data_IF_588745331362
#
_entry.id   IF_588745331362
#
_cell.length_a   1.000
_cell.length_b   1.000
_cell.length_c   1.000
_cell.angle_alpha   90.00
_cell.angle_beta   90.00
_cell.angle_gamma   90.00
#
_symmetry.space_group_name_H-M   'P 1'
#
loop_
_entity.id
_entity.type
_entity.pdbx_description
1 polymer ?
#
# COMPACT_ATOMS: atom_id res chain seq x y z
N UNK A 1 0.41 -27.14 21.88
CA UNK A 1 1.73 -26.54 20.92
C UNK A 1 1.04 -25.04 20.12
N UNK A 2 2.20 -24.47 20.84
CA UNK A 2 2.46 -22.77 20.52
C UNK A 2 3.02 -23.70 18.84
N UNK A 3 1.90 -22.07 18.32
CA UNK A 3 2.05 -22.43 16.88
C UNK A 3 3.80 -21.28 17.19
N UNK A 4 4.77 -21.92 16.19
CA UNK A 4 6.12 -21.17 16.44
C UNK A 4 5.79 -20.04 15.80
N UNK A 5 6.24 -19.09 15.64
CA UNK A 5 6.75 -18.31 14.58
C UNK A 5 7.34 -18.76 13.54
N UNK A 6 6.68 -19.01 11.86
CA UNK A 6 7.65 -19.14 10.91
C UNK A 6 8.45 -17.39 11.13
N UNK A 7 9.84 -17.14 10.91
CA UNK A 7 10.44 -16.21 10.74
C UNK A 7 10.80 -15.83 9.33
N UNK A 8 10.19 -14.65 9.03
CA UNK A 8 10.61 -14.15 7.55
C UNK A 8 10.67 -14.33 6.04
N UNK A 9 9.21 -14.19 6.19
CA UNK A 9 9.25 -13.64 4.66
C UNK A 9 9.14 -12.02 4.84
N UNK A 10 9.52 -11.60 3.92
CA UNK A 10 9.93 -10.13 3.19
C UNK A 10 8.79 -9.12 4.61
N UNK A 11 10.13 -7.69 4.81
CA UNK A 11 9.25 -6.95 5.21
C UNK A 11 8.72 -6.10 3.85
N UNK A 12 7.48 -5.50 3.95
CA UNK A 12 7.18 -4.59 3.08
C UNK A 12 7.62 -2.95 3.41
N UNK A 13 6.85 -1.75 2.60
CA UNK A 13 7.27 -0.62 2.78
C UNK A 13 7.44 0.34 4.29
N UNK A 14 8.21 0.79 4.34
CA UNK A 14 8.71 1.78 5.88
C UNK A 14 8.61 2.98 5.05
N UNK A 15 7.31 3.68 5.69
CA UNK A 15 7.36 5.34 5.82
C UNK A 15 8.04 5.71 7.42
N UNK A 16 8.71 6.53 6.95
CA UNK A 16 9.89 6.98 8.33
C UNK A 16 10.31 8.40 8.11
N UNK A 17 11.24 8.44 9.37
CA UNK A 17 11.76 10.00 9.57
C UNK A 17 11.13 11.12 8.99
N UNK A 18 10.06 11.28 9.52
CA UNK A 18 9.52 12.41 9.52
C UNK A 18 8.82 12.63 7.81
N UNK A 19 8.60 11.54 6.84
CA UNK A 19 7.82 11.70 5.43
C UNK A 19 6.57 11.97 6.00
N UNK A 20 6.12 12.91 5.34
CA UNK A 20 4.85 13.73 5.31
C UNK A 20 4.18 13.66 3.61
N UNK A 21 2.82 14.02 3.65
CA UNK A 21 2.29 13.79 2.26
C UNK A 21 2.56 12.75 1.36
N UNK A 22 2.52 11.81 2.14
CA UNK A 22 2.46 9.88 1.45
C UNK A 22 1.56 9.41 1.16
N UNK A 23 0.96 9.19 0.03
CA UNK A 23 -0.20 8.32 -0.29
C UNK A 23 0.40 7.03 -0.44
N UNK A 24 -0.21 6.01 -0.09
CA UNK A 24 -0.02 4.18 -0.43
C UNK A 24 -1.38 4.25 -1.18
N UNK A 25 -1.52 4.16 -1.98
CA UNK A 25 -2.61 4.18 -3.15
C UNK A 25 -2.85 2.64 -3.94
N UNK A 26 -4.23 2.02 -3.74
CA UNK A 26 -4.63 0.85 -4.94
C UNK A 26 -3.56 0.38 -4.91
N UNK A 27 -2.14 -0.32 -3.97
CA UNK A 27 -1.33 -1.21 -3.75
C UNK A 27 -1.78 -2.80 -3.51
N UNK A 28 -1.46 -3.70 -3.80
CA UNK A 28 -1.50 -4.92 -3.14
C UNK A 28 -0.35 -5.81 -2.69
N UNK A 29 -0.54 -5.93 -0.77
CA UNK A 29 0.84 -6.68 0.04
C UNK A 29 0.29 -8.41 -0.32
N UNK A 30 0.88 -9.28 -0.53
CA UNK A 30 -0.05 -10.43 -0.17
C UNK A 30 1.56 -11.30 -0.05
N UNK A 31 1.12 -11.85 0.92
CA UNK A 31 2.13 -13.13 2.04
C UNK A 31 3.51 -12.55 2.42
N UNK A 32 3.21 -11.54 2.82
CA UNK A 32 4.01 -11.14 3.50
C UNK A 32 4.60 -10.90 5.17
N UNK A 33 5.59 -10.66 5.63
CA UNK A 33 5.42 -10.66 7.67
C UNK A 33 4.98 -9.38 8.18
N UNK A 34 5.88 -8.27 7.85
CA UNK A 34 5.40 -6.64 8.39
C UNK A 34 5.39 -5.74 7.38
N UNK A 35 5.16 -4.61 7.75
CA UNK A 35 5.20 -3.14 6.91
C UNK A 35 4.45 -3.18 5.94
N UNK A 36 2.84 -3.09 6.29
CA UNK A 36 1.91 -3.06 5.06
C UNK A 36 1.57 -1.54 4.42
N UNK A 37 1.85 -0.20 4.56
CA UNK A 37 3.16 0.07 4.96
C UNK A 37 3.40 -0.32 6.50
N UNK A 38 4.80 -0.08 6.76
CA UNK A 38 4.95 0.27 8.25
C UNK A 38 5.02 2.10 8.08
N UNK A 39 4.44 2.67 9.36
CA UNK A 39 4.60 3.71 9.04
C UNK A 39 5.35 4.43 10.88
N UNK A 40 5.99 5.17 10.82
CA UNK A 40 6.54 5.82 11.84
C UNK A 40 5.73 7.05 12.58
N UNK A 41 5.61 6.92 13.60
CA UNK A 41 5.20 8.56 14.09
C UNK A 41 5.43 9.94 14.10
N UNK A 42 6.69 9.61 13.20
CA UNK A 42 7.13 11.26 12.91
C UNK A 42 6.71 11.42 11.57
N UNK A 43 5.70 10.41 10.89
CA UNK A 43 5.77 10.55 9.65
C UNK A 43 3.69 10.45 9.79
N UNK A 44 3.61 11.15 8.66
CA UNK A 44 2.03 11.41 8.29
C UNK A 44 1.62 10.48 6.68
N UNK A 45 0.68 9.77 6.83
CA UNK A 45 0.14 9.19 5.29
C UNK A 45 -1.02 8.66 4.94
N UNK A 46 -1.31 8.48 3.95
CA UNK A 46 -2.80 8.23 3.55
C UNK A 46 -2.84 6.68 2.64
N UNK A 47 -3.58 5.73 3.55
CA UNK A 47 -3.41 4.45 2.50
C UNK A 47 -5.16 4.57 1.98
N UNK A 48 -5.49 4.47 0.78
CA UNK A 48 -6.42 4.18 0.06
C UNK A 48 -6.44 3.02 -0.36
N UNK A 49 -7.79 2.10 -0.66
CA UNK A 49 -8.09 0.76 -1.46
C UNK A 49 -6.72 -0.15 -1.91
N UNK A 50 -5.87 -0.12 -0.58
CA UNK A 50 -5.24 -1.38 -0.96
C UNK A 50 -5.70 -2.24 -0.36
N UNK A 51 -5.23 -3.55 -1.04
CA UNK A 51 -5.61 -4.85 -0.68
C UNK A 51 -4.00 -5.73 0.22
N UNK A 52 -4.47 -6.09 0.92
CA UNK A 52 -3.99 -6.99 2.25
C UNK A 52 -4.11 -8.03 2.40
N UNK A 53 -3.43 -8.63 2.00
CA UNK A 53 -3.63 -10.43 1.70
C UNK A 53 -2.88 -11.39 1.84
N UNK A 54 -3.52 -12.21 2.98
CA UNK A 54 -1.79 -13.45 3.93
C UNK A 54 -0.85 -12.81 4.30
N UNK A 55 -1.01 -11.71 4.99
CA UNK A 55 0.09 -11.08 5.77
C UNK A 55 -0.21 -11.60 7.13
N UNK A 56 1.33 -11.98 7.67
CA UNK A 56 1.37 -12.61 9.21
C UNK A 56 1.06 -11.34 9.91
N UNK A 57 1.98 -10.53 9.89
CA UNK A 57 1.58 -9.10 10.99
C UNK A 57 0.38 -8.48 10.49
N UNK A 58 -0.26 -7.33 10.91
CA UNK A 58 -1.24 -6.30 10.53
C UNK A 58 -0.47 -5.42 10.13
N UNK A 59 -1.09 -4.83 8.98
CA UNK A 59 -0.49 -3.26 8.84
C UNK A 59 0.06 -2.78 10.38
N UNK A 60 0.55 -2.33 10.29
CA UNK A 60 1.34 -1.55 11.48
C UNK A 60 1.97 0.05 11.27
N UNK A 61 0.78 0.78 11.56
CA UNK A 61 1.69 2.38 11.96
C UNK A 61 2.27 1.62 13.44
N UNK A 62 3.43 1.64 13.23
CA UNK A 62 4.44 1.08 14.84
C UNK A 62 5.13 2.33 14.93
N UNK A 63 4.67 2.83 16.59
CA UNK A 63 5.77 3.99 16.79
C UNK A 63 6.50 3.38 17.16
N UNK A 64 7.76 3.78 16.00
CA UNK A 64 9.20 3.21 16.19
C UNK A 64 9.78 3.64 17.80
N UNK A 65 10.60 2.93 18.75
CA UNK A 65 10.62 2.95 19.76
C UNK A 65 11.86 4.03 19.49
N UNK A 66 12.44 5.25 20.33
CA UNK A 66 13.09 5.87 20.86
C UNK A 66 14.07 6.56 19.67
N UNK A 67 12.97 8.20 19.77
CA UNK A 67 13.94 9.36 19.78
C UNK A 67 13.13 9.93 21.45
N UNK A 68 13.57 10.43 21.75
CA UNK A 68 13.39 11.09 23.32
C UNK A 68 13.06 12.75 23.07
N UNK A 69 13.55 13.56 21.35
CA UNK A 69 13.61 14.76 21.10
C UNK A 69 13.22 14.83 19.94
N UNK A 70 11.75 14.43 20.08
CA UNK A 70 10.66 15.29 18.73
C UNK A 70 8.82 15.25 19.12
N UNK A 71 8.50 15.87 19.54
CA UNK A 71 7.12 16.15 19.85
C UNK A 71 6.34 16.21 18.45
N UNK A 72 6.14 14.93 17.86
CA UNK A 72 5.70 14.63 16.69
C UNK A 72 4.28 14.31 16.49
N UNK A 73 3.43 14.98 15.63
CA UNK A 73 2.18 14.45 15.39
C UNK A 73 2.27 13.66 14.24
N UNK A 74 1.58 12.51 14.35
CA UNK A 74 1.36 11.69 12.89
C UNK A 74 0.15 11.89 12.83
N UNK A 75 -0.34 11.75 11.67
CA UNK A 75 -1.89 12.08 10.75
C UNK A 75 -2.10 10.76 10.00
N UNK A 76 -2.78 10.10 10.37
CA UNK A 76 -3.19 8.84 8.80
C UNK A 76 -4.66 9.13 8.52
N UNK A 77 -5.00 8.94 7.36
CA UNK A 77 -6.07 8.39 7.22
C UNK A 77 -6.04 7.28 5.90
N UNK A 78 -6.93 6.00 6.59
CA UNK A 78 -7.15 4.78 6.26
C UNK A 78 -8.44 4.84 5.46
N UNK A 79 -8.42 4.43 4.43
CA UNK A 79 -9.47 4.45 3.64
C UNK A 79 -9.87 3.51 2.31
N UNK A 80 -11.00 2.58 2.80
CA UNK A 80 -11.52 1.93 1.28
C UNK A 80 -10.81 0.60 1.21
N UNK A 81 -9.63 0.20 2.81
CA UNK A 81 -8.95 -1.09 1.80
C UNK A 81 -9.58 -2.13 2.08
N UNK A 82 -8.77 -3.27 1.74
CA UNK A 82 -9.44 -4.65 2.07
C UNK A 82 -8.04 -5.66 2.51
N UNK A 83 -9.04 -6.25 3.64
CA UNK A 83 -7.86 -7.45 3.99
C UNK A 83 -8.42 -8.38 4.57
N UNK A 84 -7.77 -9.82 3.76
CA UNK A 84 -8.51 -10.93 3.11
C UNK A 84 -7.04 -11.64 4.33
N UNK A 85 -7.56 -12.76 5.35
CA UNK A 85 -6.73 -13.15 5.77
C UNK A 85 -6.94 -14.76 5.72
N UNK A 86 -6.76 -15.51 5.43
CA UNK A 86 -6.81 -17.16 5.73
C UNK A 86 -6.93 -17.65 6.78
N UNK A 87 -5.83 -17.24 7.96
CA UNK A 87 -5.77 -17.54 9.52
C UNK A 87 -6.50 -16.97 9.89
N UNK A 88 -7.67 -17.03 11.17
CA UNK A 88 -8.06 -16.27 12.20
C UNK A 88 -7.68 -15.54 12.92
N UNK A 89 -6.97 -14.43 12.57
CA UNK A 89 -6.32 -13.14 13.34
C UNK A 89 -6.97 -12.19 13.82
N UNK A 90 -6.54 -11.72 14.76
CA UNK A 90 -8.00 -10.48 15.59
C UNK A 90 -7.61 -9.32 14.68
N UNK A 91 -8.77 -8.79 13.62
CA UNK A 91 -8.41 -7.56 12.62
C UNK A 91 -8.12 -6.58 12.48
N UNK A 92 -6.80 -6.28 13.49
CA UNK A 92 -6.25 -5.01 14.32
C UNK A 92 -5.36 -4.19 13.16
N UNK A 93 -5.88 -3.49 12.46
CA UNK A 93 -4.76 -3.07 11.28
C UNK A 93 -3.93 -1.71 11.47
N UNK A 94 -3.94 -1.20 12.98
CA UNK A 94 -3.13 -0.14 13.66
C UNK A 94 -2.69 -1.07 15.07
N UNK A 95 -1.75 -1.03 15.11
CA UNK A 95 -0.77 -2.05 16.45
C UNK A 95 -0.03 -0.80 17.07
N UNK A 96 -0.29 0.13 18.13
CA UNK A 96 0.41 0.90 18.63
C UNK A 96 1.27 0.57 20.00
N UNK A 97 2.52 0.50 19.33
CA UNK A 97 3.21 0.18 21.52
C UNK A 97 3.42 1.53 21.86
N UNK A 98 2.67 1.28 23.78
CA UNK A 98 2.39 2.35 23.99
C UNK A 98 3.78 2.95 24.68
N UNK A 99 4.64 3.92 23.81
CA UNK A 99 5.44 4.94 24.14
C UNK A 99 5.35 5.87 23.87
N UNK A 100 5.06 6.93 25.30
CA UNK A 100 5.42 8.10 25.60
C UNK A 100 4.35 9.35 25.30
N UNK A 101 3.95 10.55 25.13
CA UNK A 101 3.55 11.32 25.13
C UNK A 101 3.56 11.90 23.94
N UNK A 102 3.11 10.53 22.39
CA UNK A 102 2.98 11.32 20.67
C UNK A 102 1.48 11.10 20.80
N UNK A 103 1.53 12.20 20.08
CA UNK A 103 0.03 12.78 19.52
C UNK A 103 -0.56 11.75 17.99
N UNK A 104 -0.97 10.58 18.37
CA UNK A 104 -1.42 10.19 17.14
C UNK A 104 -2.76 10.12 16.89
N UNK A 105 -3.19 10.75 15.76
CA UNK A 105 -4.31 10.55 15.12
C UNK A 105 -4.85 10.09 13.79
N UNK A 106 -6.00 9.20 13.79
CA UNK A 106 -6.13 8.27 12.77
C UNK A 106 -7.40 8.74 12.75
N UNK A 107 -7.62 8.70 11.06
CA UNK A 107 -9.03 8.88 10.60
C UNK A 107 -9.62 7.41 9.55
N UNK A 108 -10.64 7.10 9.88
CA UNK A 108 -10.78 5.48 9.53
C UNK A 108 -12.07 5.75 8.62
N UNK A 109 -12.42 5.11 7.36
CA UNK A 109 -13.45 5.15 6.52
C UNK A 109 -13.57 3.98 6.01
N UNK A 110 -14.80 3.17 5.39
CA UNK A 110 -14.75 1.86 5.07
C UNK A 110 -13.81 1.06 5.12
N UNK A 111 -12.83 0.88 5.81
CA UNK A 111 -12.37 -0.43 5.44
C UNK A 111 -12.81 -2.14 5.80
N UNK A 112 -12.43 -2.89 5.06
CA UNK A 112 -12.96 -4.41 5.17
C UNK A 112 -11.66 -5.41 5.66
N UNK A 113 -12.37 -6.27 6.41
CA UNK A 113 -11.59 -7.34 6.94
C UNK A 113 -12.15 -7.94 8.07
N UNK A 114 -11.27 -8.90 8.75
CA UNK A 114 -12.02 -10.09 9.65
C UNK A 114 -12.65 -9.54 10.99
N UNK A 115 -12.25 -8.01 11.35
CA UNK A 115 -12.77 -7.13 12.24
C UNK A 115 -14.21 -6.33 11.78
N UNK A 116 -14.43 -5.97 10.42
CA UNK A 116 -15.59 -5.46 9.78
C UNK A 116 -15.81 -6.62 8.62
N UNK A 117 -16.19 -7.76 8.59
CA UNK A 117 -16.52 -8.75 7.30
C UNK A 117 -17.69 -8.33 6.51
N UNK A 118 -18.65 -7.28 7.37
CA UNK A 118 -19.94 -7.01 6.53
C UNK A 118 -19.89 -5.65 6.06
N UNK A 119 -19.22 -4.74 6.53
CA UNK A 119 -18.93 -2.51 6.97
C UNK A 119 -19.80 -2.48 7.57
N UNK A 120 -21.13 -3.15 8.07
CA UNK A 120 -22.29 -2.60 9.27
C UNK A 120 -21.59 -2.58 10.47
N UNK A 121 -20.52 -3.26 11.09
CA UNK A 121 -19.70 -2.67 12.10
C UNK A 121 -19.04 -1.63 12.04
N UNK A 122 -18.84 -1.23 13.65
CA UNK A 122 -18.23 -0.13 14.15
C UNK A 122 -16.68 0.52 12.95
N UNK A 123 -16.38 1.37 12.52
CA UNK A 123 -15.60 1.81 11.72
C UNK A 123 -13.90 1.76 12.51
N UNK A 124 -14.12 1.70 13.91
CA UNK A 124 -13.20 1.33 15.19
C UNK A 124 -12.27 0.41 15.15
N UNK A 125 -13.35 -1.06 14.64
CA UNK A 125 -13.27 -2.22 15.01
C UNK A 125 -12.13 -2.59 14.34
N UNK A 126 -11.49 -1.69 13.42
CA UNK A 126 -10.58 -2.16 12.29
C UNK A 126 -9.08 -1.58 13.39
N UNK A 127 -8.93 -0.77 14.20
CA UNK A 127 -8.13 -0.31 15.15
C UNK A 127 -8.03 -0.84 15.86
N UNK A 128 -6.63 -0.76 16.72
CA UNK A 128 -6.04 -1.88 18.22
C UNK A 128 -4.92 -1.11 19.37
N UNK A 129 -5.13 -1.40 20.08
CA UNK A 129 -3.46 -1.37 20.48
C UNK A 129 -2.53 -2.06 19.94
N UNK A 130 -2.61 -3.94 19.64
CA UNK A 130 -1.55 -4.44 19.18
C UNK A 130 -2.30 -5.53 18.11
N UNK A 131 -1.10 -5.95 17.35
CA UNK A 131 -1.80 -7.24 16.60
C UNK A 131 -2.71 -8.29 17.66
N UNK A 132 -2.66 -8.53 18.41
CA UNK A 132 -3.01 -9.41 19.64
C UNK A 132 -4.58 -9.27 19.98
N UNK A 133 -3.94 -7.71 20.55
CA UNK A 133 -5.52 -7.24 21.57
C UNK A 133 -6.19 -6.65 20.78
N UNK A 134 -8.11 -6.45 21.30
CA UNK A 134 -8.88 -6.19 20.64
C UNK A 134 -9.15 -4.79 21.62
N UNK A 135 -8.08 -4.52 22.14
CA UNK A 135 -8.14 -3.15 23.21
C UNK A 135 -8.96 -1.74 22.08
N UNK A 136 -10.04 -1.09 22.10
CA UNK A 136 -9.88 -0.09 21.04
C UNK A 136 -8.52 1.31 21.11
N UNK A 137 -8.32 1.73 20.54
CA UNK A 137 -7.99 2.94 20.37
C UNK A 137 -9.10 4.12 20.16
N UNK A 138 -9.90 4.53 21.27
CA UNK A 138 -10.90 5.44 21.13
C UNK A 138 -10.53 6.83 21.11
N UNK A 139 -9.43 7.02 21.70
CA UNK A 139 -8.55 8.42 21.87
C UNK A 139 -7.95 9.55 21.02
N UNK A 140 -8.10 8.00 19.80
CA UNK A 140 -6.86 8.63 18.99
C UNK A 140 -7.68 8.43 17.35
N UNK A 141 -9.00 8.23 17.23
CA UNK A 141 -9.68 8.14 16.19
C UNK A 141 -10.64 9.69 16.20
N UNK A 142 -10.65 10.35 14.95
CA UNK A 142 -10.76 12.16 14.39
C UNK A 142 -12.54 11.50 13.42
N UNK A 143 -12.70 12.58 13.79
CA UNK A 143 -14.10 12.30 13.00
C UNK A 143 -14.03 12.51 11.61
N UNK A 144 -13.08 13.24 11.00
CA UNK A 144 -13.13 14.32 9.88
C UNK A 144 -11.29 13.64 9.34
N UNK A 145 -11.45 13.15 7.84
CA UNK A 145 -10.14 13.09 7.26
C UNK A 145 -9.13 14.25 7.83
N UNK A 146 -7.84 14.09 7.52
CA UNK A 146 -6.78 15.13 7.60
C UNK A 146 -6.22 15.21 6.21
N UNK A 147 -6.06 16.72 5.24
CA UNK A 147 -5.83 16.97 4.45
C UNK A 147 -4.25 17.05 4.07
N UNK A 148 -3.79 16.14 3.27
CA UNK A 148 -2.26 16.35 3.18
C UNK A 148 -1.95 17.51 1.75
N UNK A 149 -2.77 18.35 1.49
CA UNK A 149 -2.13 18.96 0.76
C UNK A 149 -1.76 19.01 -0.83
N UNK A 150 -1.89 17.44 -1.08
CA UNK A 150 -1.17 17.42 -2.22
C UNK A 150 -2.03 15.96 -2.66
N UNK A 151 -2.17 15.77 -3.91
CA UNK A 151 -3.20 14.30 -4.26
C UNK A 151 -4.26 13.55 -3.42
N UNK A 152 -5.05 14.42 -3.40
CA UNK A 152 -6.27 13.58 -2.45
C UNK A 152 -6.71 12.78 -3.72
N UNK A 153 -6.46 11.29 -3.56
CA UNK A 153 -7.16 10.30 -4.21
C UNK A 153 -8.75 11.12 -5.01
N UNK A 154 -8.71 11.18 -6.15
CA UNK A 154 -9.66 12.03 -6.72
C UNK A 154 -11.65 10.98 -6.34
N UNK A 155 -11.29 9.53 -6.07
CA UNK A 155 -12.34 9.22 -5.66
C UNK A 155 -11.88 7.44 -4.75
N UNK A 156 -12.07 7.78 -3.43
CA UNK A 156 -11.88 6.50 -2.85
C UNK A 156 -12.99 5.20 -2.99
N UNK A 157 -12.67 4.27 -3.57
CA UNK A 157 -13.13 2.89 -3.86
C UNK A 157 -14.21 2.82 -2.96
N UNK A 158 -15.51 2.14 -3.64
CA UNK A 158 -15.96 1.07 -1.89
C UNK A 158 -14.91 -0.01 -1.64
N UNK A 159 -14.70 -0.51 -0.56
CA UNK A 159 -13.75 -1.78 -0.25
C UNK A 159 -14.28 -3.15 -0.57
N UNK A 160 -15.58 -2.99 -1.20
CA UNK A 160 -16.05 -4.40 -1.51
C UNK A 160 -15.27 -4.07 -2.90
N UNK A 161 -15.14 -3.67 -3.67
CA UNK A 161 -14.85 -3.72 -4.92
C UNK A 161 -13.26 -3.74 -5.26
N UNK A 162 -12.32 -3.52 -3.88
CA UNK A 162 -10.66 -3.58 -4.10
C UNK A 162 -10.49 -4.45 -4.69
N UNK A 163 -11.01 -5.63 -3.73
CA UNK A 163 -10.45 -6.80 -4.09
C UNK A 163 -10.43 -7.06 -5.62
N UNK A 164 -11.83 -6.89 -6.15
CA UNK A 164 -12.12 -7.60 -7.46
C UNK A 164 -10.91 -6.26 -8.86
N UNK A 165 -11.67 -5.12 -7.93
CA UNK A 165 -10.22 -4.28 -9.03
C UNK A 165 -8.92 -4.68 -8.75
N UNK A 166 -8.48 -4.72 -8.33
CA UNK A 166 -6.53 -5.04 -8.18
C UNK A 166 -6.66 -6.50 -8.57
N UNK A 167 -7.36 -7.06 -8.34
CA UNK A 167 -6.59 -8.75 -8.54
C UNK A 167 -7.22 -8.80 -10.10
N UNK A 168 -7.24 -7.48 -10.69
CA UNK A 168 -7.25 -7.39 -12.07
C UNK A 168 -6.55 -6.29 -13.11
N UNK A 169 -6.12 -5.27 -11.77
CA UNK A 169 -5.04 -4.03 -12.37
C UNK A 169 -3.97 -3.89 -11.75
N UNK A 170 -3.55 -4.63 -10.85
CA UNK A 170 -2.23 -4.51 -9.89
C UNK A 170 -1.00 -5.60 -10.48
N UNK A 171 -0.17 -4.83 -10.31
CA UNK A 171 1.04 -5.70 -10.71
C UNK A 171 1.82 -4.83 -12.28
N UNK A 172 3.40 -4.90 -12.79
CA UNK A 172 4.24 -4.26 -13.49
C UNK A 172 3.53 -4.98 -14.76
N UNK A 173 2.81 -4.12 -15.62
CA UNK A 173 1.95 -4.31 -16.95
C UNK A 173 2.82 -4.03 -18.18
N UNK A 174 3.72 -3.67 -18.83
CA UNK A 174 4.46 -2.43 -19.77
C UNK A 174 5.39 -3.93 -20.25
N UNK A 175 5.27 -4.56 -21.19
CA UNK A 175 4.16 -4.48 -22.40
C UNK A 175 3.32 -5.79 -22.11
N UNK A 176 3.42 -6.45 -21.17
CA UNK A 176 2.45 -7.18 -20.28
C UNK A 176 2.38 -7.64 -19.16
N UNK A 177 1.56 -8.17 -18.25
CA UNK A 177 1.76 -8.64 -17.27
C UNK A 177 2.80 -9.55 -16.93
N UNK A 178 4.07 -9.75 -16.09
CA UNK A 178 4.61 -10.32 -16.03
C UNK A 178 4.31 -11.88 -15.20
N UNK A 179 5.02 -12.76 -15.70
CA UNK A 179 4.86 -14.32 -14.97
C UNK A 179 4.82 -14.28 -14.06
N UNK A 180 5.23 -13.19 -12.89
CA UNK A 180 5.48 -13.32 -11.28
C UNK A 180 3.68 -12.03 -10.79
N UNK A 181 3.90 -11.75 -11.25
CA UNK A 181 2.64 -10.54 -11.41
C UNK A 181 1.35 -11.73 -11.58
N UNK A 182 1.04 -12.34 -12.72
CA UNK A 182 0.01 -13.10 -13.46
C UNK A 182 0.01 -14.18 -12.32
N UNK A 183 1.09 -14.68 -11.56
CA UNK A 183 1.01 -15.56 -10.62
C UNK A 183 -0.08 -15.42 -9.50
N UNK A 184 0.80 -13.96 -8.69
CA UNK A 184 -0.06 -13.49 -7.31
C UNK A 184 -1.30 -13.10 -8.06
N UNK A 185 -1.80 -12.45 -8.92
CA UNK A 185 -3.21 -12.13 -9.37
C UNK A 185 -3.74 -13.64 -9.40
N UNK A 186 -3.23 -14.14 -9.90
CA UNK A 186 -3.98 -16.06 -10.20
C UNK A 186 -4.26 -16.35 -8.30
N UNK A 187 -3.37 -16.51 -7.90
CA UNK A 187 -3.27 -16.75 -6.44
C UNK A 187 -4.31 -16.17 -5.60
N UNK A 188 -4.57 -14.49 -5.83
CA UNK A 188 -5.40 -14.22 -5.32
C UNK A 188 -7.16 -13.58 -5.26
N UNK A 189 -7.08 -14.22 -6.74
CA UNK A 189 -8.74 -14.90 -7.20
C UNK A 189 -9.07 -16.50 -6.42
N UNK A 190 -7.78 -16.94 -6.88
CA UNK A 190 -8.53 -18.20 -6.12
C UNK A 190 -9.02 -18.58 -4.68
N UNK A 191 -8.44 -17.42 -3.77
CA UNK A 191 -8.68 -17.67 -2.67
C UNK A 191 -7.97 -18.80 -1.53
N UNK A 192 -7.28 -19.53 -2.30
CA UNK A 192 -6.47 -20.95 -1.87
C UNK A 192 -5.49 -20.74 -0.91
N UNK A 193 -5.36 -21.34 0.94
CA UNK A 193 -4.34 -21.26 1.53
C UNK A 193 -3.05 -21.37 1.35
N UNK A 194 -2.56 -19.92 0.96
CA UNK A 194 -1.19 -19.84 0.87
C UNK A 194 -0.35 -19.82 2.23
N UNK A 195 0.29 -21.35 2.37
CA UNK A 195 1.10 -21.98 3.40
C UNK A 195 2.12 -21.05 3.38
N UNK A 196 2.24 -19.68 3.91
CA UNK A 196 3.20 -19.41 5.30
C UNK A 196 4.36 -20.19 5.50
N UNK A 197 4.69 -20.63 4.66
CA UNK A 197 6.19 -21.54 4.66
C UNK A 197 7.74 -21.23 4.00
N UNK A 198 8.40 -21.77 5.31
CA UNK A 198 9.95 -21.36 4.94
C UNK A 198 10.30 -22.08 3.60
N UNK A 199 10.96 -21.66 2.54
CA UNK A 199 12.08 -21.55 1.60
C UNK A 199 11.42 -21.58 0.48
N UNK A 200 12.50 -21.43 -0.10
CA UNK A 200 12.38 -21.50 -2.09
C UNK A 200 11.35 -23.05 -2.34
N UNK A 201 11.31 -23.75 -1.49
CA UNK A 201 10.52 -24.93 -2.16
C UNK A 201 9.02 -24.72 -1.92
N UNK A 202 8.25 -24.14 -1.19
CA UNK A 202 7.14 -23.98 -0.52
C UNK A 202 6.35 -23.41 -1.54
N UNK A 203 5.24 -24.01 -1.52
CA UNK A 203 4.47 -23.28 -2.95
C UNK A 203 4.97 -23.41 -4.57
N UNK A 204 5.51 -23.99 -4.65
CA UNK A 204 6.38 -24.31 -6.09
C UNK A 204 7.45 -23.11 -6.20
N UNK A 205 8.05 -22.80 -5.14
CA UNK A 205 8.95 -21.58 -5.09
C UNK A 205 8.99 -20.31 -5.64
N UNK A 206 10.00 -19.49 -5.78
CA UNK A 206 10.31 -18.32 -6.29
C UNK A 206 10.14 -18.30 -7.64
N UNK A 207 8.83 -17.64 -8.24
CA UNK A 207 8.42 -17.40 -9.68
C UNK A 207 9.61 -16.71 -10.03
N UNK A 208 10.81 -16.87 -11.19
CA UNK A 208 11.61 -16.26 -12.16
C UNK A 208 11.10 -16.14 -13.35
N UNK A 209 11.63 -14.42 -12.83
CA UNK A 209 11.04 -13.05 -13.99
C UNK A 209 11.42 -14.16 -15.24
N UNK A 210 10.60 -13.92 -16.78
CA UNK A 210 10.92 -14.42 -17.62
C UNK A 210 12.23 -13.42 -18.50
N UNK A 211 13.51 -13.59 -18.54
CA UNK A 211 14.49 -12.45 -19.35
C UNK A 211 13.77 -11.78 -20.40
N UNK A 212 14.23 -10.59 -20.00
CA UNK A 212 13.48 -9.39 -21.07
C UNK A 212 14.79 -8.50 -21.55
N UNK A 213 14.90 -7.88 -22.75
CA UNK A 213 15.60 -6.61 -23.29
C UNK A 213 14.98 -5.48 -22.69
N UNK A 214 15.74 -4.80 -21.97
CA UNK A 214 15.88 -3.41 -20.77
C UNK A 214 15.44 -2.82 -22.51
N UNK A 215 14.93 -1.85 -21.89
CA UNK A 215 14.52 -0.39 -23.10
C UNK A 215 15.91 0.03 -23.42
N UNK A 216 16.26 0.85 -24.50
CA UNK A 216 17.25 1.41 -24.50
C UNK A 216 16.95 2.61 -23.81
N UNK A 217 17.25 3.43 -23.04
CA UNK A 217 17.51 4.51 -21.95
C UNK A 217 18.82 4.93 -21.98
N UNK A 218 19.70 6.40 -22.48
CA UNK A 218 20.85 6.84 -23.01
C UNK A 218 21.46 7.23 -21.72
N UNK A 219 20.29 8.29 -21.27
CA UNK A 219 20.38 9.10 -20.69
C UNK A 219 20.09 9.11 -18.85
N UNK A 220 19.56 7.56 -18.76
CA UNK A 220 19.29 6.92 -17.52
C UNK A 220 18.03 7.38 -16.80
N UNK A 221 17.53 8.46 -17.14
CA UNK A 221 16.49 8.95 -16.47
C UNK A 221 15.25 8.71 -15.90
N UNK A 222 14.83 7.50 -16.55
CA UNK A 222 14.06 6.61 -15.94
C UNK A 222 13.13 6.28 -17.34
N UNK A 223 12.53 7.54 -18.21
CA UNK A 223 12.07 6.96 -19.59
C UNK A 223 12.78 6.75 -20.74
N UNK A 224 12.66 5.67 -21.57
CA UNK A 224 13.04 5.09 -22.58
C UNK A 224 13.17 5.74 -23.91
N UNK A 225 14.39 5.90 -24.42
CA UNK A 225 14.52 6.90 -25.61
C UNK A 225 13.32 7.08 -26.56
N UNK A 226 12.45 5.99 -27.02
CA UNK A 226 11.85 5.70 -27.76
C UNK A 226 10.20 6.62 -27.47
N UNK A 227 9.91 6.01 -25.94
CA UNK A 227 8.83 7.03 -25.45
C UNK A 227 9.10 8.17 -25.21
N UNK A 228 10.32 8.88 -25.02
CA UNK A 228 10.71 10.59 -25.44
C UNK A 228 10.29 10.93 -26.25
N UNK A 229 10.93 10.45 -27.71
CA UNK A 229 10.22 10.92 -28.96
C UNK A 229 9.29 10.48 -29.31
N UNK A 230 8.56 9.46 -29.12
CA UNK A 230 6.93 9.38 -29.47
C UNK A 230 5.76 10.14 -28.71
N UNK A 231 5.81 10.49 -27.42
CA UNK A 231 5.35 11.02 -26.20
C UNK A 231 5.35 11.89 -26.26
N UNK A 232 6.59 12.56 -26.05
CA UNK A 232 7.08 14.25 -25.50
C UNK A 232 7.70 14.86 -27.01
N UNK A 233 7.87 14.41 -28.22
CA UNK A 233 8.50 15.11 -29.52
C UNK A 233 10.06 15.23 -29.55
N UNK A 234 10.78 14.71 -27.96
CA UNK A 234 11.69 15.51 -27.93
C UNK A 234 12.52 14.65 -26.63
N UNK A 235 13.74 14.43 -26.74
CA UNK A 235 14.27 13.84 -25.22
C UNK A 235 13.74 14.81 -24.05
N UNK A 236 13.78 14.27 -22.73
CA UNK A 236 13.50 14.89 -21.57
C UNK A 236 13.16 14.45 -20.67
N UNK A 237 14.44 14.83 -19.70
CA UNK A 237 14.70 15.09 -18.05
C UNK A 237 13.37 14.47 -17.58
N UNK A 238 13.43 13.02 -17.16
CA UNK A 238 12.07 12.38 -16.03
C UNK A 238 11.80 13.17 -15.62
N UNK A 239 12.61 13.67 -14.54
CA UNK A 239 12.36 14.11 -13.03
C UNK A 239 11.84 15.29 -13.61
N UNK A 240 11.88 15.98 -14.72
CA UNK A 240 11.53 17.59 -14.62
C UNK A 240 9.59 17.41 -15.12
N UNK A 241 9.22 18.39 -14.60
CA UNK A 241 7.94 18.71 -14.07
C UNK A 241 7.69 19.63 -15.74
N UNK A 242 6.41 18.74 -15.86
CA UNK A 242 5.50 19.32 -17.14
C UNK A 242 4.52 20.07 -16.82
N UNK A 243 3.94 21.02 -17.95
CA UNK A 243 3.19 21.71 -17.87
C UNK A 243 2.07 21.48 -16.72
N UNK A 244 1.54 20.26 -17.18
CA UNK A 244 0.75 19.63 -16.06
C UNK A 244 0.95 19.42 -15.01
N UNK A 245 2.20 20.09 -13.92
CA UNK A 245 2.66 19.91 -12.43
C UNK A 245 3.41 18.64 -12.44
N UNK A 246 3.10 17.38 -13.25
CA UNK A 246 3.30 15.90 -12.94
C UNK A 246 5.13 15.99 -13.50
N UNK A 247 6.14 15.59 -13.09
CA UNK A 247 7.24 14.81 -13.97
C UNK A 247 6.36 14.37 -15.40
N UNK A 248 7.93 14.23 -15.93
CA UNK A 248 7.33 13.49 -17.22
C UNK A 248 7.72 12.12 -17.35
N UNK A 249 8.06 11.81 -15.97
CA UNK A 249 8.13 10.02 -15.73
C UNK A 249 6.89 9.66 -15.37
N UNK A 250 5.96 10.49 -14.46
CA UNK A 250 4.77 10.63 -13.56
C UNK A 250 3.91 10.55 -14.76
N UNK A 251 4.04 11.52 -15.97
CA UNK A 251 2.90 11.61 -17.55
C UNK A 251 3.29 10.18 -17.97
N UNK A 252 4.30 9.70 -18.27
CA UNK A 252 4.87 8.65 -19.18
C UNK A 252 4.14 6.73 -18.10
N UNK A 253 4.53 6.92 -17.37
CA UNK A 253 3.94 5.93 -16.15
C UNK A 253 2.16 6.12 -16.04
N UNK A 254 1.83 7.26 -16.04
CA UNK A 254 0.25 7.43 -16.02
C UNK A 254 -0.31 6.80 -17.45
N UNK A 255 0.43 7.23 -18.64
CA UNK A 255 -0.03 6.85 -19.79
C UNK A 255 0.00 5.34 -20.24
N UNK A 256 0.83 4.86 -19.62
CA UNK A 256 1.32 3.51 -19.51
C UNK A 256 -0.27 2.75 -18.85
N UNK A 257 -0.96 3.60 -18.23
CA UNK A 257 -2.07 2.76 -17.57
C UNK A 257 -3.54 2.16 -17.78
N UNK A 258 -3.78 1.20 -16.93
CA UNK A 258 -5.13 0.34 -17.73
C UNK A 258 -5.50 0.50 -16.73
N UNK A 259 -5.35 1.04 -15.50
CA UNK A 259 -6.41 1.59 -14.04
C UNK A 259 -7.43 2.89 -14.92
N UNK A 260 -7.21 3.09 -16.08
CA UNK A 260 -8.95 3.83 -16.51
C UNK A 260 -8.72 5.24 -16.00
N UNK A 261 -9.71 6.03 -16.28
CA UNK A 261 -9.72 8.14 -15.99
C UNK A 261 -9.51 8.42 -14.50
N UNK A 262 -9.31 7.31 -13.91
CA UNK A 262 -8.81 7.22 -12.14
C UNK A 262 -7.79 8.53 -11.79
N UNK A 263 -7.11 8.44 -12.82
CA UNK A 263 -6.12 10.20 -12.38
C UNK A 263 -6.34 11.23 -13.50
N UNK A 264 -7.02 12.02 -13.18
CA UNK A 264 -7.36 13.18 -13.33
C UNK A 264 -6.16 13.71 -13.67
N UNK A 265 -5.07 14.00 -14.69
CA UNK A 265 -3.79 14.54 -14.57
C UNK A 265 -4.54 15.92 -14.71
N UNK A 266 -4.33 16.78 -13.63
CA UNK A 266 -4.67 18.16 -13.50
C UNK A 266 -4.48 18.77 -14.50
N UNK A 267 -5.40 19.08 -15.99
CA UNK A 267 -5.46 20.32 -16.83
C UNK A 267 -5.09 21.57 -15.99
N UNK A 268 -4.04 22.48 -16.05
CA UNK A 268 -3.98 23.59 -15.77
C UNK A 268 -4.32 24.67 -16.46
N UNK A 269 -5.37 25.06 -16.30
CA UNK A 269 -5.94 26.31 -16.55
C UNK A 269 -5.27 27.68 -16.12
#
# INVERSE_FOLDING_TARGET
KQCREPHMGGYGAVIDYGANNVTVYRNVFFNGVNGWPSVDVSSSAELVNNLVHDVTNNMAVTAAQDDDDVSTEAHFNILGNRFVHHIDRNGVLLSRTPTGDRDTRVYVEDNLGCARPLGTEPEKDIVGYSTNSRDPLPEELVDAPFDFGVHAVAEVMASTDVLAHLANHAGARIPSVDTVDADVRSKILSGGDFALGDGPDVNGGYSTPAPGTPWLDVDLDGIPDEVELSMFGKDVTGVATTPSGYSYIEVWANSQDVLGSDYVAFDPM
#
